data_IF_667935380239
#
_entry.id   IF_667935380239
#
_cell.length_a   1.000
_cell.length_b   1.000
_cell.length_c   1.000
_cell.angle_alpha   90.00
_cell.angle_beta   90.00
_cell.angle_gamma   90.00
#
_symmetry.space_group_name_H-M   'P 1'
#
loop_
_entity.id
_entity.type
_entity.pdbx_description
1 polymer ?
#
# COMPACT_ATOMS: atom_id res chain seq x y z
N UNK A 1 70.72 -37.63 -4.45
CA UNK A 1 70.64 -36.03 -4.05
C UNK A 1 69.30 -35.27 -4.53
N UNK A 2 68.42 -35.38 -4.16
CA UNK A 2 67.13 -35.01 -5.21
C UNK A 2 67.36 -33.52 -4.18
N UNK A 3 67.00 -32.31 -5.43
CA UNK A 3 67.08 -31.15 -5.10
C UNK A 3 65.24 -30.84 -4.94
N UNK A 4 65.47 -30.43 -3.47
CA UNK A 4 63.87 -30.11 -2.74
C UNK A 4 63.69 -28.45 -3.48
N UNK A 5 63.15 -28.24 -4.53
CA UNK A 5 62.70 -26.52 -5.36
C UNK A 5 61.75 -26.20 -3.77
N UNK A 6 61.87 -25.31 -3.43
CA UNK A 6 60.59 -24.48 -2.55
C UNK A 6 60.28 -23.52 -3.12
N UNK A 7 59.08 -23.72 -4.13
CA UNK A 7 58.39 -22.48 -4.36
C UNK A 7 57.69 -21.70 -3.37
N UNK A 8 58.29 -20.61 -3.21
CA UNK A 8 57.65 -19.77 -2.31
C UNK A 8 56.63 -19.12 -2.78
N UNK A 9 55.57 -19.17 -2.84
CA UNK A 9 54.31 -18.52 -3.29
C UNK A 9 54.23 -17.24 -2.56
N UNK A 10 54.46 -16.01 -2.98
CA UNK A 10 54.04 -14.89 -2.22
C UNK A 10 52.74 -14.88 -2.43
N UNK A 11 51.92 -15.11 -1.82
CA UNK A 11 50.48 -14.65 -1.95
C UNK A 11 50.62 -12.69 -1.22
N UNK A 12 51.00 -12.64 -2.51
CA UNK A 12 50.37 -10.80 -2.54
C UNK A 12 48.90 -10.64 -1.90
N UNK A 13 48.81 -10.71 -0.89
CA UNK A 13 47.14 -10.46 -0.25
C UNK A 13 47.30 -8.76 -0.73
N UNK A 14 47.08 -8.26 -2.12
CA UNK A 14 46.45 -7.14 -2.51
C UNK A 14 45.36 -6.82 -0.90
N UNK A 15 45.58 -6.46 0.29
CA UNK A 15 44.81 -5.62 0.82
C UNK A 15 44.40 -4.09 -0.10
N UNK A 16 43.38 -4.62 -1.20
CA UNK A 16 42.95 -3.56 -1.52
C UNK A 16 41.92 -2.85 -0.11
N UNK A 17 42.98 -2.09 0.33
CA UNK A 17 42.14 -1.25 0.80
C UNK A 17 40.55 -0.61 0.45
N UNK A 18 39.93 -1.39 0.58
CA UNK A 18 38.38 -1.11 -0.12
C UNK A 18 37.88 0.18 1.12
N UNK A 19 37.80 1.44 0.60
CA UNK A 19 37.61 2.64 1.34
C UNK A 19 36.18 1.85 1.39
N UNK A 20 36.01 2.16 3.04
CA UNK A 20 34.56 1.55 3.36
C UNK A 20 33.98 2.83 3.26
N UNK A 21 32.78 2.16 1.91
CA UNK A 21 31.52 3.17 1.50
C UNK A 21 30.42 4.05 2.67
N UNK A 22 30.39 5.33 2.71
CA UNK A 22 29.66 5.89 3.50
C UNK A 22 28.31 5.85 3.20
N UNK A 23 27.39 6.24 3.47
CA UNK A 23 25.68 6.28 3.18
C UNK A 23 25.65 7.62 2.06
N UNK A 24 26.64 8.46 2.40
CA UNK A 24 26.72 9.48 0.87
C UNK A 24 27.41 9.10 -0.07
N UNK A 25 28.13 8.23 -0.19
CA UNK A 25 28.73 7.71 -1.03
C UNK A 25 27.85 7.01 -2.50
N UNK A 26 28.12 7.46 -4.00
CA UNK A 26 26.95 7.30 -4.74
C UNK A 26 26.23 6.15 -5.35
N UNK A 27 25.27 5.94 -5.07
CA UNK A 27 24.55 4.17 -5.15
C UNK A 27 23.56 4.84 -6.57
N UNK A 28 23.85 3.29 -7.41
CA UNK A 28 23.19 2.54 -7.98
C UNK A 28 21.93 1.62 -7.49
N UNK A 29 21.17 1.12 -8.37
CA UNK A 29 19.67 0.15 -7.95
C UNK A 29 19.40 -0.44 -8.83
N UNK A 30 19.33 -2.09 -8.56
CA UNK A 30 18.86 -3.25 -9.19
C UNK A 30 18.09 -2.86 -9.16
N UNK A 31 16.68 -3.20 -9.72
CA UNK A 31 15.67 -2.76 -9.82
C UNK A 31 14.90 -4.25 -10.16
N UNK A 32 13.72 -4.95 -9.15
CA UNK A 32 13.55 -6.26 -10.40
C UNK A 32 12.22 -6.71 -9.63
N UNK A 33 11.03 -6.72 -10.68
CA UNK A 33 9.65 -7.24 -10.20
C UNK A 33 9.55 -8.42 -10.42
N UNK A 34 9.38 -9.31 -9.08
CA UNK A 34 9.13 -10.77 -8.98
C UNK A 34 8.11 -11.15 -9.04
N UNK A 35 6.99 -10.61 -8.82
CA UNK A 35 5.51 -10.79 -8.90
C UNK A 35 4.42 -9.79 -8.85
N UNK A 36 3.17 -10.49 -9.91
CA UNK A 36 2.32 -8.92 -9.93
C UNK A 36 0.96 -9.51 -9.32
N UNK A 37 0.30 -9.27 -8.72
CA UNK A 37 -1.69 -9.70 -8.77
C UNK A 37 -2.24 -8.12 -9.16
N UNK A 38 -3.52 -8.25 -8.85
CA UNK A 38 -4.51 -6.89 -9.32
C UNK A 38 -3.91 -5.98 -8.24
N UNK A 39 -4.07 -5.70 -7.26
CA UNK A 39 -3.80 -4.70 -6.33
C UNK A 39 -2.62 -4.42 -5.64
N UNK A 40 -1.75 -5.73 -5.87
CA UNK A 40 -0.17 -5.85 -5.34
C UNK A 40 0.85 -6.05 -6.48
N UNK A 41 2.10 -6.12 -6.08
CA UNK A 41 3.57 -6.08 -6.58
C UNK A 41 4.58 -6.39 -5.61
N UNK A 42 5.20 -7.78 -5.69
CA UNK A 42 6.48 -7.71 -5.45
C UNK A 42 7.71 -7.28 -5.47
N UNK A 43 8.58 -6.39 -4.98
CA UNK A 43 9.58 -6.19 -6.42
C UNK A 43 11.45 -6.01 -5.52
N UNK A 44 12.10 -6.05 -5.94
CA UNK A 44 13.28 -6.22 -5.10
C UNK A 44 14.27 -5.07 -5.46
N UNK A 45 14.75 -4.36 -4.03
CA UNK A 45 15.56 -2.79 -4.77
C UNK A 45 16.99 -3.64 -3.98
N UNK A 46 18.23 -3.78 -4.86
CA UNK A 46 19.34 -3.86 -4.34
C UNK A 46 20.17 -2.34 -4.77
N UNK A 47 20.98 -1.99 -3.83
CA UNK A 47 21.75 -1.01 -4.28
C UNK A 47 23.35 -1.69 -3.95
N UNK A 48 23.66 -0.65 -4.83
CA UNK A 48 25.13 -1.02 -5.05
C UNK A 48 25.84 -0.68 -3.82
N UNK A 49 26.01 0.41 -2.95
CA UNK A 49 26.38 0.44 -1.84
C UNK A 49 25.33 0.30 -0.37
N UNK A 50 25.62 -0.86 0.26
CA UNK A 50 24.50 -1.43 1.24
C UNK A 50 24.20 -0.53 2.38
N UNK A 51 24.97 0.80 2.48
CA UNK A 51 25.02 2.01 3.42
C UNK A 51 24.36 2.81 2.84
N UNK A 52 24.42 2.74 1.49
CA UNK A 52 23.31 3.95 1.29
C UNK A 52 21.82 3.83 2.02
N UNK A 53 21.56 5.22 2.28
CA UNK A 53 19.60 5.31 2.60
C UNK A 53 19.03 5.14 1.34
N UNK A 54 18.24 4.96 1.04
CA UNK A 54 17.18 5.20 -0.37
C UNK A 54 15.58 5.06 -0.26
N UNK A 55 14.53 5.77 -0.29
CA UNK A 55 13.26 5.76 -0.36
C UNK A 55 13.04 5.47 -1.56
N UNK A 56 11.47 5.02 -1.88
CA UNK A 56 10.58 4.77 -3.02
C UNK A 56 9.34 5.47 -3.05
N UNK A 57 9.10 5.53 -4.26
CA UNK A 57 7.51 5.47 -4.63
C UNK A 57 6.94 4.93 -5.61
N UNK A 58 5.83 4.46 -5.84
CA UNK A 58 4.80 3.93 -6.84
C UNK A 58 3.61 4.99 -7.00
N UNK A 59 3.59 5.04 -8.41
CA UNK A 59 2.58 6.01 -9.01
C UNK A 59 2.20 5.25 -10.13
N UNK A 60 0.61 5.62 -10.17
CA UNK A 60 -0.14 4.74 -11.45
C UNK A 60 -0.69 5.81 -12.96
N UNK A 61 -0.86 5.24 -13.80
CA UNK A 61 -1.41 6.18 -15.03
C UNK A 61 -2.51 7.43 -14.77
N UNK A 62 -3.33 6.73 -13.99
CA UNK A 62 -4.26 7.98 -13.55
C UNK A 62 -4.63 9.16 -13.28
N UNK A 63 -2.87 9.43 -12.36
CA UNK A 63 -2.24 10.70 -12.03
C UNK A 63 -1.65 11.15 -12.93
N UNK A 64 -2.38 11.60 -13.87
CA UNK A 64 -1.99 12.19 -15.68
C UNK A 64 -0.84 13.43 -15.10
N UNK A 65 -1.13 14.45 -14.44
CA UNK A 65 -0.33 15.31 -14.18
C UNK A 65 1.13 14.98 -13.41
N UNK A 66 1.10 13.94 -13.02
CA UNK A 66 2.49 13.60 -12.28
C UNK A 66 3.35 12.67 -12.93
N UNK A 67 2.07 11.66 -13.66
CA UNK A 67 3.17 10.12 -13.96
C UNK A 67 3.85 10.45 -14.89
N UNK A 68 4.15 11.33 -16.20
CA UNK A 68 4.76 11.82 -17.35
C UNK A 68 5.77 12.57 -16.83
N UNK A 69 6.10 13.20 -15.84
CA UNK A 69 7.11 13.90 -15.07
C UNK A 69 8.29 12.68 -14.91
N UNK A 70 9.24 14.07 -15.45
CA UNK A 70 10.92 13.45 -15.63
C UNK A 70 11.03 12.17 -14.17
N UNK A 71 11.64 11.37 -13.64
CA UNK A 71 11.80 10.60 -12.70
C UNK A 71 12.40 11.73 -11.38
N UNK A 72 12.89 12.64 -11.75
CA UNK A 72 13.85 13.57 -10.95
C UNK A 72 12.70 14.32 -9.92
N UNK A 73 11.89 15.12 -10.88
CA UNK A 73 11.34 15.26 -10.48
C UNK A 73 9.80 14.83 -9.50
N UNK A 74 9.34 13.67 -10.45
CA UNK A 74 8.23 12.41 -9.44
C UNK A 74 9.15 12.51 -8.10
N UNK A 75 10.70 12.22 -7.70
CA UNK A 75 11.26 12.01 -6.59
C UNK A 75 11.47 13.36 -5.92
N UNK A 76 11.19 14.02 -6.26
CA UNK A 76 11.75 15.67 -5.47
C UNK A 76 10.39 16.27 -4.97
N UNK A 77 8.93 16.06 -5.56
CA UNK A 77 7.74 16.20 -4.98
C UNK A 77 7.33 15.29 -4.16
N UNK A 78 7.67 13.50 -4.28
CA UNK A 78 7.42 13.04 -3.31
C UNK A 78 8.40 13.46 -2.39
N UNK A 79 9.16 13.28 -2.28
CA UNK A 79 10.58 14.12 -1.00
C UNK A 79 9.81 14.93 -0.40
N UNK A 80 9.37 15.92 -0.91
CA UNK A 80 8.77 17.42 -0.39
C UNK A 80 7.33 16.95 0.40
N UNK A 81 6.26 15.88 0.09
CA UNK A 81 5.78 15.13 0.57
C UNK A 81 5.92 14.76 1.90
N UNK A 82 6.50 13.67 1.80
CA UNK A 82 7.64 13.16 2.68
C UNK A 82 8.17 13.87 3.82
N UNK A 83 8.61 14.91 3.83
CA UNK A 83 9.11 16.37 4.48
C UNK A 83 8.14 16.94 4.73
N UNK A 84 6.98 17.15 4.35
CA UNK A 84 5.74 17.93 5.21
C UNK A 84 5.26 17.04 6.06
N UNK A 85 4.43 15.69 5.58
CA UNK A 85 4.19 14.92 6.59
C UNK A 85 5.20 14.66 7.53
N UNK A 86 6.52 14.51 7.66
CA UNK A 86 7.30 14.26 8.86
C UNK A 86 7.13 15.21 9.75
N UNK A 87 7.05 16.66 9.28
CA UNK A 87 7.04 17.98 10.01
C UNK A 87 5.68 17.93 11.07
N UNK A 88 4.64 17.64 9.73
CA UNK A 88 3.65 17.43 10.87
C UNK A 88 3.78 16.47 11.87
N UNK A 89 4.27 15.43 12.29
CA UNK A 89 4.07 14.65 13.08
C UNK A 89 4.92 14.94 14.52
N UNK A 90 6.38 15.43 13.57
CA UNK A 90 7.59 16.29 14.75
C UNK A 90 6.42 17.11 15.35
N UNK A 91 5.91 17.94 14.97
CA UNK A 91 4.75 19.40 15.38
C UNK A 91 3.72 18.76 16.38
N UNK A 92 2.96 17.13 16.40
CA UNK A 92 2.17 16.41 17.17
C UNK A 92 3.10 16.26 18.20
N UNK A 93 4.26 16.00 18.24
CA UNK A 93 4.92 15.71 19.67
C UNK A 93 5.06 14.00 19.36
N UNK A 94 4.42 13.12 18.54
CA UNK A 94 4.78 12.01 18.13
C UNK A 94 6.19 11.36 18.33
N UNK A 95 6.31 10.53 19.33
CA UNK A 95 7.78 10.18 19.14
C UNK A 95 7.83 8.66 18.26
N UNK A 96 7.82 9.03 16.60
CA UNK A 96 7.82 8.23 14.97
C UNK A 96 9.24 7.86 14.99
N UNK A 97 10.54 8.61 15.34
CA UNK A 97 12.01 8.11 15.40
C UNK A 97 12.19 9.55 14.27
N UNK A 98 13.52 8.99 13.69
CA UNK A 98 14.40 10.07 12.97
C UNK A 98 13.70 10.23 11.16
N UNK A 99 13.65 10.83 10.77
CA UNK A 99 13.11 10.99 9.27
C UNK A 99 14.04 9.80 8.58
N UNK A 100 15.00 9.20 8.80
CA UNK A 100 15.13 8.16 8.41
C UNK A 100 15.16 6.97 8.60
N UNK A 101 14.50 6.63 10.06
CA UNK A 101 13.59 5.38 10.38
C UNK A 101 12.29 5.22 9.92
N UNK A 102 11.65 6.63 9.36
CA UNK A 102 10.28 6.51 8.72
C UNK A 102 9.94 6.52 7.30
N UNK A 103 10.83 6.67 6.53
CA UNK A 103 11.06 7.08 5.24
C UNK A 103 12.28 6.53 4.39
N UNK A 104 13.30 5.65 5.27
CA UNK A 104 14.11 5.09 4.50
C UNK A 104 14.91 3.84 4.64
N UNK A 105 15.08 3.33 3.61
CA UNK A 105 15.46 1.61 3.87
C UNK A 105 17.24 2.03 3.64
N UNK A 106 17.48 0.22 4.68
CA UNK A 106 19.00 0.55 3.68
C UNK A 106 19.06 -1.37 3.42
N UNK A 107 20.73 -1.40 1.95
CA UNK A 107 20.46 -3.03 2.04
C UNK A 107 19.57 -3.14 1.02
N UNK A 108 19.59 -4.62 1.07
CA UNK A 108 18.74 -5.13 -0.59
C UNK A 108 17.31 -5.49 0.22
N UNK A 109 16.22 -5.33 -0.15
CA UNK A 109 15.27 -5.78 0.06
C UNK A 109 13.94 -5.84 -0.82
N UNK A 110 13.58 -7.16 -0.80
CA UNK A 110 11.98 -7.69 -0.77
C UNK A 110 10.57 -6.75 0.06
N UNK A 111 10.16 -6.42 -1.28
CA UNK A 111 8.81 -5.66 -0.64
C UNK A 111 7.28 -5.85 -1.57
N UNK A 112 6.31 -6.20 -0.22
CA UNK A 112 5.21 -6.09 -0.83
C UNK A 112 4.98 -5.07 -1.21
N UNK A 113 4.15 -4.30 -2.36
CA UNK A 113 3.41 -3.23 -2.01
C UNK A 113 1.88 -3.12 -2.48
N UNK A 114 1.26 -3.14 -1.64
CA UNK A 114 -0.30 -3.06 -1.94
C UNK A 114 -0.73 -1.79 -2.18
N UNK A 115 -2.52 -2.06 -2.77
CA UNK A 115 -3.41 -1.03 -2.45
C UNK A 115 -2.87 0.10 -4.06
N UNK A 116 -2.89 -1.16 -4.98
CA UNK A 116 -2.41 -0.49 -6.29
C UNK A 116 -3.47 -0.94 -7.40
N UNK A 117 -3.43 0.19 -7.89
CA UNK A 117 -5.22 0.29 -9.33
C UNK A 117 -4.90 -1.04 -9.93
N UNK A 118 -5.62 -1.58 -10.16
CA UNK A 118 -6.19 -2.77 -10.68
C UNK A 118 -6.18 -2.79 -12.43
N UNK A 119 -5.10 -3.58 -13.08
CA UNK A 119 -5.02 -3.38 -14.46
C UNK A 119 -4.41 -2.08 -15.04
N UNK A 120 -3.30 -1.21 -13.61
CA UNK A 120 -3.16 -0.24 -14.55
C UNK A 120 -1.25 -0.26 -14.64
N UNK A 121 -1.10 0.85 -15.61
CA UNK A 121 0.46 0.72 -15.32
C UNK A 121 0.96 1.80 -14.47
N UNK A 122 2.27 1.09 -13.97
CA UNK A 122 2.82 1.91 -12.06
C UNK A 122 4.15 1.81 -12.74
N UNK A 123 4.49 3.06 -11.60
CA UNK A 123 5.85 3.57 -12.44
C UNK A 123 6.29 3.62 -10.62
N UNK A 124 7.08 2.60 -10.85
CA UNK A 124 8.56 2.43 -9.42
C UNK A 124 9.26 3.30 -9.37
N UNK A 125 9.99 4.67 -8.97
CA UNK A 125 11.05 4.75 -8.65
C UNK A 125 11.81 4.53 -7.44
N UNK A 126 13.54 4.95 -7.29
CA UNK A 126 13.89 4.58 -6.25
C UNK A 126 15.27 5.48 -5.98
N UNK A 127 14.91 6.50 -4.67
CA UNK A 127 15.72 7.81 -4.80
C UNK A 127 17.24 7.25 -3.52
N UNK A 128 18.15 7.67 -3.93
CA UNK A 128 19.55 7.58 -2.70
C UNK A 128 18.75 9.35 -2.39
N UNK A 129 19.20 9.00 -0.60
CA UNK A 129 18.75 10.41 0.50
C UNK A 129 19.82 10.68 0.94
N UNK A 130 19.90 12.08 1.63
CA UNK A 130 20.48 12.04 3.07
C UNK A 130 19.27 12.68 3.87
N UNK A 131 19.17 11.73 4.45
CA UNK A 131 18.43 11.76 5.71
C UNK A 131 18.56 12.61 6.49
N UNK A 132 19.54 13.48 7.08
CA UNK A 132 20.18 14.25 7.62
C UNK A 132 19.67 15.83 7.05
N UNK A 133 19.76 15.45 5.75
CA UNK A 133 19.90 17.24 5.14
C UNK A 133 17.86 17.08 4.42
N UNK A 134 17.90 15.57 4.30
CA UNK A 134 16.58 15.26 3.65
C UNK A 134 16.84 15.91 2.13
N UNK A 135 17.79 15.24 1.30
CA UNK A 135 17.96 15.60 -0.02
C UNK A 135 18.16 14.64 -1.27
N UNK A 136 17.84 14.91 -2.24
CA UNK A 136 18.14 13.50 -2.72
C UNK A 136 19.73 14.07 -3.17
N UNK A 137 20.18 12.11 -3.62
CA UNK A 137 21.67 12.18 -3.62
C UNK A 137 22.05 11.19 -5.28
N UNK A 138 22.80 11.68 -6.34
CA UNK A 138 22.73 11.11 -7.64
C UNK A 138 21.15 11.07 -8.63
N UNK A 139 21.31 10.32 -8.93
CA UNK A 139 19.82 10.28 -10.05
C UNK A 139 19.39 9.15 -9.69
N UNK A 140 17.93 9.29 -9.70
CA UNK A 140 17.06 8.21 -8.97
C UNK A 140 16.98 7.41 -10.60
N UNK A 141 16.24 6.20 -10.09
CA UNK A 141 16.18 5.12 -11.34
C UNK A 141 14.94 4.53 -10.95
N UNK A 142 14.82 4.24 -12.35
CA UNK A 142 12.82 3.84 -11.96
C UNK A 142 12.65 2.30 -13.11
N UNK A 143 11.65 1.68 -12.91
CA UNK A 143 11.04 0.38 -13.38
C UNK A 143 9.93 0.61 -13.58
N UNK A 144 8.82 0.10 -14.37
CA UNK A 144 7.19 0.30 -14.80
C UNK A 144 6.71 -1.73 -15.14
N UNK A 145 5.42 -1.37 -14.77
CA UNK A 145 5.43 -2.64 -14.24
C UNK A 145 3.40 -2.13 -14.64
N UNK A 146 2.58 -3.58 -15.12
CA UNK A 146 1.38 -3.04 -15.26
C UNK A 146 0.88 -4.31 -14.39
N UNK A 147 -0.12 -3.91 -13.57
CA UNK A 147 -1.06 -5.24 -12.43
C UNK A 147 -1.97 -5.69 -13.17
N UNK A 148 -2.31 -6.79 -12.54
CA UNK A 148 -3.24 -7.87 -13.14
C UNK A 148 -4.51 -7.12 -13.75
N UNK A 149 -5.40 -7.38 -14.65
CA UNK A 149 -6.69 -7.27 -14.87
C UNK A 149 -7.34 -7.76 -14.35
N UNK A 150 -8.75 -7.72 -13.58
CA UNK A 150 -9.52 -8.40 -12.66
C UNK A 150 -10.94 -8.29 -13.97
N UNK A 151 -11.18 -9.85 -14.25
CA UNK A 151 -12.66 -9.82 -14.94
C UNK A 151 -13.91 -9.44 -14.04
N UNK A 152 -14.31 -8.07 -13.93
CA UNK A 152 -15.07 -7.22 -13.16
C UNK A 152 -16.39 -7.63 -13.56
N UNK A 153 -17.34 -8.10 -12.55
CA UNK A 153 -18.73 -8.21 -13.10
C UNK A 153 -19.41 -7.24 -12.39
N UNK A 154 -20.85 -7.09 -13.34
CA UNK A 154 -21.97 -6.49 -12.60
C UNK A 154 -22.65 -6.49 -10.95
N UNK A 155 -22.19 -6.49 -10.05
CA UNK A 155 -22.77 -6.83 -8.81
C UNK A 155 -23.13 -5.47 -8.30
N UNK A 156 -24.07 -5.50 -7.98
CA UNK A 156 -24.83 -3.99 -7.20
C UNK A 156 -25.01 -4.97 -5.45
N UNK A 157 -25.35 -3.91 -4.55
CA UNK A 157 -25.42 -3.98 -3.27
C UNK A 157 -26.78 -3.37 -2.41
N UNK A 158 -28.16 -3.62 -2.46
CA UNK A 158 -29.14 -3.06 -1.43
C UNK A 158 -28.68 -3.23 -0.05
N UNK A 159 -28.54 -2.39 0.79
CA UNK A 159 -28.58 -2.41 2.08
C UNK A 159 -29.30 -1.50 2.81
N UNK A 160 -30.15 -2.47 3.58
CA UNK A 160 -31.52 -1.92 4.77
C UNK A 160 -30.60 -1.44 5.58
N UNK A 161 -30.63 -0.35 6.28
CA UNK A 161 -30.26 -0.09 7.92
C UNK A 161 -31.71 0.21 8.54
N UNK A 162 -31.28 -0.39 9.97
CA UNK A 162 -32.14 -0.78 10.76
C UNK A 162 -31.67 -0.41 12.53
N UNK A 163 -32.22 -0.30 13.33
CA UNK A 163 -31.94 0.36 14.28
C UNK A 163 -30.00 0.37 14.92
N UNK A 164 -30.09 -1.17 14.61
CA UNK A 164 -28.75 -1.82 15.38
C UNK A 164 -28.13 -2.92 14.24
N UNK A 165 -28.92 -2.67 13.22
CA UNK A 165 -28.13 -3.77 11.85
C UNK A 165 -28.47 -3.32 10.54
N UNK A 166 -27.28 -3.91 9.86
CA UNK A 166 -27.45 -3.36 8.42
C UNK A 166 -27.67 -4.86 7.80
N UNK A 167 -28.59 -4.82 7.10
CA UNK A 167 -29.00 -5.87 5.90
C UNK A 167 -28.47 -5.76 4.46
N UNK A 168 -27.57 -6.91 3.90
CA UNK A 168 -26.48 -6.91 2.59
C UNK A 168 -27.66 -7.41 1.50
N UNK A 169 -28.13 -7.33 0.37
CA UNK A 169 -28.00 -8.20 -0.31
C UNK A 169 -27.47 -7.64 -1.59
N UNK A 170 -26.74 -9.01 -2.44
CA UNK A 170 -26.59 -8.44 -3.76
C UNK A 170 -27.10 -8.76 -4.58
N UNK A 171 -27.20 -7.99 -5.88
CA UNK A 171 -27.88 -8.76 -7.23
C UNK A 171 -27.53 -9.83 -7.45
N UNK A 172 -26.77 -10.64 -7.14
CA UNK A 172 -26.77 -12.24 -7.67
C UNK A 172 -26.51 -12.67 -6.24
N UNK A 173 -27.48 -13.61 -5.53
CA UNK A 173 -27.22 -14.04 -4.35
C UNK A 173 -25.97 -15.22 -4.28
N UNK A 174 -25.47 -15.45 -5.69
CA UNK A 174 -24.99 -16.94 -5.76
C UNK A 174 -23.03 -16.18 -5.90
N UNK A 175 -23.02 -15.00 -5.90
CA UNK A 175 -21.83 -14.17 -5.56
C UNK A 175 -21.04 -13.74 -4.67
N UNK A 176 -19.50 -14.01 -4.43
CA UNK A 176 -19.21 -13.88 -3.02
C UNK A 176 -19.07 -12.74 -3.19
N UNK A 177 -18.99 -11.89 -1.92
CA UNK A 177 -18.46 -10.36 -1.80
C UNK A 177 -17.80 -10.41 -0.46
N UNK A 178 -16.79 -9.00 -0.46
CA UNK A 178 -16.64 -8.14 0.74
C UNK A 178 -16.68 -7.25 0.89
N UNK A 179 -16.83 -6.61 2.56
CA UNK A 179 -17.73 -5.29 2.92
C UNK A 179 -17.27 -4.92 3.97
N UNK A 180 -16.55 -3.73 4.74
CA UNK A 180 -16.25 -3.21 5.94
C UNK A 180 -17.45 -2.09 5.66
N UNK A 181 -16.63 -1.26 7.37
CA UNK A 181 -16.71 -0.06 7.42
C UNK A 181 -16.30 0.22 8.61
N UNK A 182 -15.55 1.77 8.57
CA UNK A 182 -14.98 2.05 9.68
C UNK A 182 -15.27 3.95 9.74
N UNK A 183 -14.95 4.66 10.52
CA UNK A 183 -15.43 5.98 10.76
C UNK A 183 -14.63 6.61 9.65
N UNK A 184 -15.82 7.51 9.23
CA UNK A 184 -15.98 8.30 8.09
C UNK A 184 -14.49 9.26 8.35
N UNK A 185 -13.86 10.24 9.09
CA UNK A 185 -13.11 11.27 9.30
C UNK A 185 -11.92 9.99 9.33
N UNK A 186 -11.59 9.05 9.57
CA UNK A 186 -10.52 8.02 9.79
C UNK A 186 -10.35 7.80 7.98
N UNK A 187 -11.06 7.20 7.31
CA UNK A 187 -11.31 6.89 5.89
C UNK A 187 -10.50 7.93 5.54
N UNK A 188 -11.23 9.35 5.13
CA UNK A 188 -10.88 10.49 4.94
C UNK A 188 -9.35 10.45 4.83
N UNK A 189 -8.75 10.89 6.08
CA UNK A 189 -7.32 11.14 6.37
C UNK A 189 -6.51 10.57 6.28
N UNK A 190 -6.47 9.06 6.28
CA UNK A 190 -5.71 7.49 5.74
C UNK A 190 -5.86 7.52 4.67
N UNK A 191 -6.73 6.99 3.65
CA UNK A 191 -7.04 6.51 2.31
C UNK A 191 -7.25 7.62 1.58
N UNK A 192 -7.04 7.36 0.41
CA UNK A 192 -7.73 8.15 -1.38
C UNK A 192 -8.77 8.12 -1.58
N UNK A 193 -9.68 7.15 -1.26
CA UNK A 193 -11.17 6.58 -1.59
C UNK A 193 -11.51 5.39 -0.44
N UNK A 194 -12.68 5.67 -0.41
CA UNK A 194 -13.21 4.60 0.32
C UNK A 194 -13.17 3.32 -0.58
N UNK A 195 -12.68 2.91 -1.55
CA UNK A 195 -12.50 1.84 -2.37
C UNK A 195 -10.76 1.54 -2.11
N UNK A 196 -10.15 2.18 -2.06
CA UNK A 196 -8.81 1.85 -1.28
C UNK A 196 -8.27 1.41 -0.07
N UNK A 197 -9.44 2.38 0.89
CA UNK A 197 -9.74 1.53 2.27
C UNK A 197 -9.90 -0.26 2.35
N UNK A 198 -10.88 -0.43 1.33
CA UNK A 198 -11.61 -1.80 1.29
C UNK A 198 -10.42 -2.45 0.81
N UNK A 199 -9.88 -2.29 -0.20
CA UNK A 199 -8.43 -3.26 -0.69
C UNK A 199 -7.53 -3.07 0.08
N UNK A 200 -6.82 -2.18 0.87
CA UNK A 200 -6.26 -2.07 2.10
C UNK A 200 -6.35 -3.31 2.67
N UNK A 201 -7.83 -3.36 3.31
CA UNK A 201 -8.24 -4.23 3.87
C UNK A 201 -8.15 -5.41 3.61
N UNK A 202 -8.46 -6.01 2.89
CA UNK A 202 -8.06 -7.09 1.66
C UNK A 202 -6.69 -7.60 1.53
N UNK A 203 -6.07 -6.44 1.20
CA UNK A 203 -4.44 -7.23 0.95
C UNK A 203 -3.72 -6.90 2.62
N UNK A 204 -4.73 -6.70 3.46
CA UNK A 204 -3.77 -6.51 4.91
C UNK A 204 -4.28 -8.16 5.27
N UNK A 205 -5.39 -8.72 5.26
CA UNK A 205 -5.62 -10.27 5.94
C UNK A 205 -6.17 -11.28 4.76
N UNK A 206 -5.38 -10.87 3.57
CA UNK A 206 -5.80 -11.95 2.69
C UNK A 206 -4.67 -13.19 3.06
N UNK A 207 -3.90 -13.02 3.47
CA UNK A 207 -2.90 -13.78 3.88
C UNK A 207 -3.31 -14.85 5.39
N UNK A 208 -4.24 -14.24 6.11
CA UNK A 208 -4.58 -14.87 7.47
C UNK A 208 -5.32 -16.24 7.18
N UNK A 209 -5.55 -16.79 7.87
CA UNK A 209 -6.17 -18.73 7.75
C UNK A 209 -8.11 -17.92 8.28
N UNK A 210 -7.78 -16.57 8.76
CA UNK A 210 -9.18 -16.19 9.07
C UNK A 210 -10.22 -15.45 7.74
N UNK A 211 -9.48 -15.05 7.28
CA UNK A 211 -10.02 -14.21 5.51
C UNK A 211 -11.09 -14.73 4.74
N UNK A 212 -11.10 -16.13 4.74
CA UNK A 212 -12.38 -17.21 4.35
C UNK A 212 -13.85 -16.94 5.13
N UNK A 213 -13.23 -16.51 6.55
CA UNK A 213 -15.01 -16.30 7.61
C UNK A 213 -15.18 -14.70 7.07
N UNK A 214 -14.54 -13.89 6.81
CA UNK A 214 -14.87 -12.53 6.58
C UNK A 214 -15.22 -12.45 5.16
N UNK A 215 -15.48 -13.35 4.07
CA UNK A 215 -16.45 -13.45 2.69
C UNK A 215 -17.82 -13.70 2.62
N UNK A 216 -18.52 -13.08 2.82
CA UNK A 216 -20.17 -13.16 2.73
C UNK A 216 -20.35 -13.78 1.57
N UNK A 217 -21.87 -14.25 1.47
CA UNK A 217 -22.39 -14.80 0.41
C UNK A 217 -24.03 -14.85 0.44
N UNK A 218 -24.73 -14.01 -0.50
CA UNK A 218 -26.18 -14.33 -0.39
C UNK A 218 -26.28 -13.09 0.45
N UNK A 219 -27.66 -13.37 0.96
CA UNK A 219 -28.17 -12.21 1.88
C UNK A 219 -27.80 -12.55 3.44
N UNK A 220 -27.09 -10.86 4.01
CA UNK A 220 -26.31 -11.47 4.92
C UNK A 220 -26.88 -10.44 5.89
N UNK A 221 -27.18 -10.31 7.42
CA UNK A 221 -27.50 -9.56 8.65
C UNK A 221 -26.54 -9.06 9.39
N UNK A 222 -25.88 -7.82 9.73
CA UNK A 222 -24.91 -7.83 10.54
C UNK A 222 -25.53 -6.76 11.75
N UNK A 223 -25.33 -6.95 12.72
CA UNK A 223 -25.88 -6.29 14.02
C UNK A 223 -24.28 -6.20 15.18
N UNK A 224 -24.61 -4.46 14.58
CA UNK A 224 -23.65 -3.95 15.73
C UNK A 224 -23.52 -3.84 17.22
N UNK A 225 -24.52 -4.45 18.04
CA UNK A 225 -24.00 -4.29 19.27
C UNK A 225 -24.19 -6.31 19.70
N UNK A 226 -23.74 -6.36 18.66
CA UNK A 226 -22.97 -8.23 18.90
C UNK A 226 -21.59 -8.39 18.39
N UNK A 227 -21.17 -7.47 17.84
CA UNK A 227 -19.96 -7.41 17.59
C UNK A 227 -18.78 -6.51 17.96
N UNK A 228 -17.49 -6.81 18.27
CA UNK A 228 -16.35 -6.35 18.71
C UNK A 228 -16.02 -4.68 18.25
N UNK A 229 -16.41 -4.55 17.06
CA UNK A 229 -16.38 -2.99 16.60
C UNK A 229 -17.23 -2.02 17.35
N UNK A 230 -17.34 -1.80 18.44
CA UNK A 230 -17.86 -0.66 18.97
C UNK A 230 -17.81 0.37 18.26
N UNK A 231 -19.47 1.17 18.36
CA UNK A 231 -19.70 2.44 17.60
C UNK A 231 -19.84 3.26 18.79
N UNK A 232 -19.99 4.22 18.19
CA UNK A 232 -20.30 5.68 19.04
C UNK A 232 -21.65 6.13 18.89
N UNK A 233 -22.40 6.68 19.70
CA UNK A 233 -24.00 7.28 19.57
C UNK A 233 -23.81 8.70 18.72
N UNK A 234 -24.01 8.87 17.51
CA UNK A 234 -23.51 10.36 16.62
C UNK A 234 -22.94 9.97 15.46
N UNK A 235 -21.62 8.60 15.84
CA UNK A 235 -20.23 8.13 14.78
C UNK A 235 -21.28 8.33 13.32
N UNK A 236 -19.99 9.18 12.31
CA UNK A 236 -20.20 8.92 11.18
C UNK A 236 -18.99 8.00 10.67
N UNK A 237 -19.73 7.26 9.35
CA UNK A 237 -19.59 5.90 9.22
C UNK A 237 -19.47 6.27 7.71
N UNK A 238 -18.37 5.17 6.78
CA UNK A 238 -18.21 4.45 6.20
C UNK A 238 -18.40 3.45 5.42
N UNK A 239 -19.32 2.81 4.88
CA UNK A 239 -19.39 1.36 4.50
C UNK A 239 -19.27 1.13 3.41
N UNK A 240 -18.29 0.28 3.12
CA UNK A 240 -17.47 -0.18 1.61
C UNK A 240 -18.07 -1.50 1.47
N UNK A 241 -18.94 -2.35 -0.18
CA UNK A 241 -18.87 -3.21 -0.78
C UNK A 241 -18.58 -3.65 -1.77
N UNK A 242 -17.67 -4.64 -2.18
CA UNK A 242 -17.89 -5.44 -3.85
C UNK A 242 -17.45 -6.94 -3.32
N UNK A 243 -17.67 -7.07 -5.10
CA UNK A 243 -17.47 -8.47 -5.06
C UNK A 243 -15.92 -8.99 -4.97
N UNK A 244 -16.02 -10.38 -4.47
CA UNK A 244 -14.71 -10.86 -4.17
C UNK A 244 -14.73 -12.19 -4.43
N UNK A 245 -13.60 -12.50 -5.62
CA UNK A 245 -13.31 -13.82 -5.79
C UNK A 245 -12.12 -14.10 -6.28
N UNK A 246 -11.83 -15.39 -5.62
CA UNK A 246 -10.43 -15.98 -6.11
C UNK A 246 -9.05 -14.99 -5.39
N UNK A 247 -9.62 -14.21 -4.71
CA UNK A 247 -8.47 -13.28 -3.82
C UNK A 247 -8.70 -12.02 -4.09
N UNK A 248 -9.00 -11.43 -5.22
CA UNK A 248 -9.46 -10.19 -5.50
C UNK A 248 -10.83 -9.41 -5.65
N UNK A 249 -10.96 -8.47 -5.17
CA UNK A 249 -12.30 -7.33 -5.64
C UNK A 249 -12.14 -7.55 -7.00
N UNK A 250 -13.48 -8.14 -7.60
CA UNK A 250 -14.09 -8.17 -9.03
C UNK A 250 -15.56 -7.59 -9.27
N UNK A 251 -16.05 -6.80 -8.78
CA UNK A 251 -16.51 -5.46 -9.17
C UNK A 251 -16.43 -4.18 -8.42
N UNK A 252 -16.99 -3.22 -9.29
CA UNK A 252 -17.01 -1.78 -8.45
C UNK A 252 -17.74 -1.45 -7.34
N UNK A 253 -17.16 -0.46 -6.48
CA UNK A 253 -17.71 -0.52 -5.14
C UNK A 253 -19.04 0.11 -4.67
N UNK A 254 -19.63 -0.34 -4.11
CA UNK A 254 -20.52 0.35 -3.30
C UNK A 254 -20.34 1.05 -2.07
N UNK A 255 -21.13 2.56 -2.17
CA UNK A 255 -20.61 3.17 -1.18
C UNK A 255 -21.30 3.75 0.11
N UNK A 256 -21.42 3.62 1.23
CA UNK A 256 -22.70 4.22 1.87
C UNK A 256 -22.29 5.14 2.88
N UNK A 257 -22.63 6.33 3.16
CA UNK A 257 -21.95 6.88 4.60
C UNK A 257 -23.11 7.01 5.80
N UNK A 258 -23.02 6.39 6.37
CA UNK A 258 -24.38 6.70 7.74
C UNK A 258 -23.86 7.19 8.99
N UNK A 259 -25.05 7.81 9.80
CA UNK A 259 -24.91 7.89 11.05
C UNK A 259 -25.13 6.69 12.01
N UNK A 260 -24.24 6.50 12.93
CA UNK A 260 -25.23 5.32 14.03
C UNK A 260 -25.51 5.79 15.26
N UNK A 261 -26.35 5.45 15.18
CA UNK A 261 -27.99 5.47 16.53
C UNK A 261 -27.95 3.94 16.72
N UNK A 262 -27.97 4.15 18.42
CA UNK A 262 -28.38 3.28 18.76
C UNK A 262 -29.69 2.41 19.36
N UNK A 263 -30.89 3.39 19.10
CA UNK A 263 -32.01 3.40 19.49
C UNK A 263 -32.83 3.75 18.55
N UNK A 264 -32.20 4.32 17.39
CA UNK A 264 -33.34 4.96 16.42
C UNK A 264 -32.77 4.38 14.86
N UNK A 265 -33.69 4.40 13.73
CA UNK A 265 -32.82 4.17 12.71
C UNK A 265 -31.80 5.20 12.05
N UNK A 266 -31.19 4.31 11.47
CA UNK A 266 -29.56 4.63 10.76
C UNK A 266 -30.00 5.75 9.80
N UNK A 267 -29.38 6.77 10.01
CA UNK A 267 -29.32 8.18 8.63
C UNK A 267 -28.55 7.10 7.73
N UNK A 268 -28.84 7.44 6.47
CA UNK A 268 -27.92 6.77 5.43
C UNK A 268 -27.53 7.60 4.46
N UNK A 269 -26.80 7.70 3.44
CA UNK A 269 -26.96 8.33 2.19
C UNK A 269 -25.74 7.42 1.54
N UNK A 270 -26.45 7.06 -0.01
CA UNK A 270 -25.49 6.20 -1.13
C UNK A 270 -24.93 7.39 -1.78
N UNK A 271 -22.98 6.74 -1.59
CA UNK A 271 -22.40 7.48 -2.02
C UNK A 271 -21.87 7.71 -3.53
N UNK A 272 -21.89 6.19 -3.73
CA UNK A 272 -21.83 5.16 -5.09
C UNK A 272 -22.12 4.00 -5.53
N UNK A 273 -22.81 3.70 -6.25
CA UNK A 273 -23.63 2.65 -6.43
C UNK A 273 -23.01 1.77 -7.90
N UNK A 274 -21.65 2.23 -7.80
CA UNK A 274 -20.53 1.30 -8.81
C UNK A 274 -21.05 0.98 -10.07
N UNK A 275 -21.38 2.41 -10.43
CA UNK A 275 -21.68 2.22 -11.69
C UNK A 275 -21.50 4.14 -12.14
N UNK A 276 -20.88 4.79 -12.52
CA UNK A 276 -20.60 5.37 -13.84
C UNK A 276 -18.82 5.56 -14.20
#
# INVERSE_FOLDING_TARGET
>A
MKKLIIIAATVLAALACTKEQTYTDPCTFELSVSKVKSSKVWFTIKPSNPNAYYAYGVFNELAEDIYDLPVMELAKMNLGWWIDTYKMWEDSQENIGTFADVYCYQGAREIKQTSLGIGLEHRLFVVQLDPKTRTIIGTPQEIRFTTKSVEMIPLKFEVEFGADYITITPSDLSATYYWDYDNADLIERTYFSPEYFLYSIVDLYEDYDFMPNMISKGKETYVFSQNDKSLEEGERCTLVLAGYANGEINSESTVYEFVYHKDKPIEFTLYSDGGE
#
